data_IF_333433307474
#
_entry.id   IF_333433307474
#
_cell.length_a   1.000
_cell.length_b   1.000
_cell.length_c   1.000
_cell.angle_alpha   90.00
_cell.angle_beta   90.00
_cell.angle_gamma   90.00
#
_symmetry.space_group_name_H-M   'P 1'
#
loop_
_entity.id
_entity.type
_entity.pdbx_description
1 polymer ?
#
# COMPACT_ATOMS: atom_id res chain seq x y z
N UNK A 1 7.16 24.26 14.15
CA UNK A 1 6.55 24.11 15.83
C UNK A 1 5.52 23.46 15.58
N UNK A 2 4.43 22.97 15.38
CA UNK A 2 3.35 21.82 14.91
C UNK A 2 4.35 20.06 15.43
N UNK A 3 5.25 19.66 14.22
CA UNK A 3 5.76 18.86 14.10
C UNK A 3 6.58 18.48 15.28
N UNK A 4 7.18 19.74 15.72
CA UNK A 4 8.42 19.10 17.14
C UNK A 4 7.49 19.46 17.96
N UNK A 5 6.65 19.82 18.27
CA UNK A 5 5.64 19.44 19.65
C UNK A 5 5.23 17.88 19.37
N UNK A 6 4.76 17.62 18.48
CA UNK A 6 4.57 16.04 18.35
C UNK A 6 5.43 14.97 18.84
N UNK A 7 6.80 15.60 18.38
CA UNK A 7 7.85 14.76 18.48
C UNK A 7 7.99 14.70 20.44
N UNK A 8 7.94 15.84 21.15
CA UNK A 8 8.01 15.97 22.20
C UNK A 8 6.21 15.52 22.60
N UNK A 9 5.82 15.07 22.62
CA UNK A 9 4.44 14.88 23.13
C UNK A 9 5.03 12.86 23.19
N UNK A 10 5.51 12.46 21.74
CA UNK A 10 5.57 10.86 21.82
C UNK A 10 6.84 10.71 23.02
N UNK A 11 8.03 11.70 23.06
CA UNK A 11 8.98 11.37 24.12
C UNK A 11 8.19 11.66 25.34
N UNK A 12 7.11 12.32 26.11
CA UNK A 12 6.44 12.65 26.90
C UNK A 12 5.49 11.67 27.38
N UNK A 13 4.99 10.93 26.25
CA UNK A 13 4.05 10.33 26.95
C UNK A 13 4.31 8.87 27.58
N UNK A 14 4.45 8.88 28.58
CA UNK A 14 5.25 7.48 29.12
C UNK A 14 4.62 5.92 28.20
N UNK A 15 5.17 5.10 27.44
CA UNK A 15 4.64 3.69 27.10
C UNK A 15 3.35 3.13 27.81
N UNK A 16 3.71 3.14 29.21
CA UNK A 16 2.53 2.52 30.19
C UNK A 16 1.27 3.28 29.41
N UNK A 17 0.98 5.14 29.09
CA UNK A 17 0.51 5.80 28.85
C UNK A 17 -0.75 5.49 27.49
N UNK A 18 0.15 4.48 26.27
CA UNK A 18 0.06 4.19 25.07
C UNK A 18 -0.18 2.81 25.13
N UNK A 19 0.39 2.37 26.01
CA UNK A 19 0.01 0.57 26.79
C UNK A 19 -1.72 0.98 27.18
N UNK A 20 -1.72 1.97 28.00
CA UNK A 20 -3.04 1.96 29.11
C UNK A 20 -4.20 2.43 27.78
N UNK A 21 -3.80 2.86 27.00
CA UNK A 21 -4.98 3.71 25.94
C UNK A 21 -5.27 1.86 24.83
N UNK A 22 -4.47 1.65 24.55
CA UNK A 22 -4.48 0.50 23.93
C UNK A 22 -5.34 -0.90 24.97
N UNK A 23 -5.35 -1.11 25.59
CA UNK A 23 -5.54 -1.97 26.85
C UNK A 23 -6.91 -1.49 27.14
N UNK A 24 -7.30 -0.21 27.07
CA UNK A 24 -8.90 0.29 27.26
C UNK A 24 -9.08 0.44 25.86
N UNK A 25 -8.60 0.20 25.18
CA UNK A 25 -9.84 0.16 24.04
C UNK A 25 -10.62 -0.98 23.82
N UNK A 26 -9.57 -1.93 23.83
CA UNK A 26 -9.68 -3.37 23.35
C UNK A 26 -10.41 -3.76 24.58
N UNK A 27 -10.22 -3.50 25.89
CA UNK A 27 -11.55 -4.09 26.97
C UNK A 27 -12.97 -3.27 26.33
N UNK A 28 -12.54 -2.29 25.80
CA UNK A 28 -14.19 -1.53 25.68
C UNK A 28 -14.26 -2.45 24.38
N UNK A 29 -14.03 -2.78 23.50
CA UNK A 29 -14.35 -3.86 22.37
C UNK A 29 -14.99 -4.97 23.00
N UNK A 30 -13.85 -5.71 23.58
CA UNK A 30 -14.42 -7.09 24.36
C UNK A 30 -15.49 -6.87 25.35
N UNK A 31 -15.79 -5.92 25.90
CA UNK A 31 -17.24 -5.84 26.84
C UNK A 31 -18.54 -5.32 25.67
N UNK A 32 -17.77 -5.11 24.48
CA UNK A 32 -19.50 -4.54 23.66
C UNK A 32 -19.71 -5.77 22.71
N UNK A 33 -21.00 -5.36 22.91
CA UNK A 33 -21.88 -6.35 21.95
C UNK A 33 -22.63 -5.50 21.20
N UNK A 34 -22.69 -5.85 19.48
CA UNK A 34 -23.61 -4.84 19.01
C UNK A 34 -24.32 -5.07 18.56
N UNK A 35 -25.77 -4.76 18.31
CA UNK A 35 -26.74 -5.26 17.77
C UNK A 35 -26.55 -5.56 15.93
N UNK A 36 -27.10 -6.69 15.59
CA UNK A 36 -26.94 -7.33 14.97
C UNK A 36 -27.52 -6.83 13.28
N UNK A 37 -27.30 -7.28 12.40
CA UNK A 37 -27.52 -6.55 11.36
C UNK A 37 -29.26 -7.09 10.86
N UNK A 38 -29.87 -5.11 10.58
CA UNK A 38 -31.35 -5.42 10.32
C UNK A 38 -31.74 -4.92 8.97
N UNK A 39 -32.18 -5.20 7.83
CA UNK A 39 -32.36 -4.80 6.76
C UNK A 39 -32.95 -4.06 6.71
N UNK A 40 -33.98 -3.62 7.33
CA UNK A 40 -35.65 -2.94 7.70
C UNK A 40 -34.91 -1.35 8.06
N UNK A 41 -33.56 -1.06 9.11
CA UNK A 41 -34.05 -0.33 10.19
C UNK A 41 -33.25 0.76 9.21
N UNK A 42 -32.37 0.54 8.15
CA UNK A 42 -31.69 1.40 7.43
C UNK A 42 -31.73 1.83 6.35
N UNK A 43 -31.38 3.20 5.09
CA UNK A 43 -31.64 3.03 3.80
C UNK A 43 -30.91 1.74 3.28
N UNK A 44 -31.40 1.01 1.84
CA UNK A 44 -30.02 0.76 1.25
C UNK A 44 -28.86 1.68 0.22
N UNK A 45 -27.81 0.90 0.30
CA UNK A 45 -26.95 1.72 0.51
C UNK A 45 -25.65 1.39 0.84
N UNK A 46 -24.22 2.19 1.27
CA UNK A 46 -23.09 1.82 1.65
C UNK A 46 -22.53 3.31 2.42
N UNK A 47 -22.17 3.22 3.77
CA UNK A 47 -21.26 4.35 4.38
C UNK A 47 -19.86 3.49 3.81
N UNK A 48 -18.82 3.98 3.66
CA UNK A 48 -17.44 4.30 2.95
C UNK A 48 -16.92 5.13 4.37
N UNK A 49 -16.27 4.42 5.18
CA UNK A 49 -15.47 4.73 6.10
C UNK A 49 -13.64 4.65 5.79
N UNK A 50 -13.34 5.76 5.28
CA UNK A 50 -11.48 5.32 5.21
C UNK A 50 -11.02 6.92 5.17
N UNK A 51 -9.72 6.48 4.53
CA UNK A 51 -8.68 7.82 4.74
C UNK A 51 -8.94 8.01 3.35
N UNK A 52 -9.42 8.86 2.80
CA UNK A 52 -9.90 9.25 1.50
C UNK A 52 -8.83 10.36 1.26
N UNK A 53 -8.67 11.39 2.50
CA UNK A 53 -7.84 12.42 2.04
C UNK A 53 -6.41 12.07 2.18
N UNK A 54 -6.06 11.03 2.72
CA UNK A 54 -5.14 10.49 3.02
C UNK A 54 -4.08 10.29 2.01
N UNK A 55 -2.66 10.86 1.52
CA UNK A 55 -1.63 10.55 0.27
C UNK A 55 -0.98 9.62 0.51
N UNK A 56 -1.42 8.47 1.19
CA UNK A 56 -0.83 7.26 1.40
C UNK A 56 -1.58 5.76 0.34
N UNK A 57 -0.64 4.70 0.47
CA UNK A 57 -1.16 3.87 -0.39
C UNK A 57 -2.46 3.23 0.53
N UNK A 58 -2.77 3.42 1.54
CA UNK A 58 -4.16 3.10 1.84
C UNK A 58 -5.01 4.18 1.51
N UNK A 59 -4.79 5.25 1.19
CA UNK A 59 -5.62 6.04 1.17
C UNK A 59 -5.93 6.15 -0.49
N UNK A 60 -4.94 5.64 -1.19
CA UNK A 60 -5.13 5.49 -2.83
C UNK A 60 -6.12 4.18 -2.89
N UNK A 61 -5.84 3.41 -1.94
CA UNK A 61 -6.90 2.04 -1.98
C UNK A 61 -8.39 2.29 -1.49
N UNK A 62 -8.47 3.03 -0.68
CA UNK A 62 -10.03 3.49 -0.47
C UNK A 62 -10.64 4.60 -1.47
N UNK A 63 -9.44 4.89 -1.79
CA UNK A 63 -10.53 5.68 -3.45
C UNK A 63 -10.71 5.24 -4.17
N UNK A 64 -9.68 3.98 -5.09
CA UNK A 64 -10.16 2.67 -5.62
C UNK A 64 -11.58 1.96 -5.19
N UNK A 65 -11.86 1.59 -4.38
CA UNK A 65 -12.63 1.36 -3.41
C UNK A 65 -13.99 2.10 -3.52
N UNK A 66 -14.02 3.66 -3.51
CA UNK A 66 -14.86 4.37 -3.81
C UNK A 66 -15.53 4.65 -5.31
N UNK A 67 -14.22 4.56 -5.71
CA UNK A 67 -14.74 4.64 -7.31
C UNK A 67 -15.27 3.50 -8.18
N UNK A 68 -14.57 2.00 -7.52
CA UNK A 68 -15.78 0.84 -7.87
C UNK A 68 -16.95 1.22 -7.34
N UNK A 69 -17.33 1.53 -6.15
CA UNK A 69 -18.35 1.55 -5.86
C UNK A 69 -19.65 3.09 -6.13
N UNK A 70 -18.75 3.79 -7.12
CA UNK A 70 -19.56 4.53 -7.76
C UNK A 70 -19.96 4.00 -8.89
N UNK A 71 -19.02 3.63 -9.54
CA UNK A 71 -19.62 3.02 -11.05
C UNK A 71 -20.64 1.69 -11.04
N UNK A 72 -20.71 1.27 -9.59
CA UNK A 72 -21.60 0.52 -9.43
C UNK A 72 -23.32 1.03 -9.55
N UNK A 73 -23.41 1.90 -9.16
CA UNK A 73 -24.58 2.57 -9.22
C UNK A 73 -25.18 2.84 -8.24
N UNK A 74 -24.71 1.86 -6.75
CA UNK A 74 -25.22 2.00 -5.39
C UNK A 74 -25.02 3.09 -4.62
N UNK A 75 -26.15 3.74 -3.83
CA UNK A 75 -26.49 4.69 -3.39
C UNK A 75 -25.07 4.32 -2.10
N UNK A 76 -24.47 5.54 -2.09
CA UNK A 76 -23.52 5.79 -0.73
C UNK A 76 -23.04 6.99 -0.40
N UNK A 77 -22.02 7.22 0.77
CA UNK A 77 -21.94 8.51 1.33
C UNK A 77 -20.31 8.02 1.87
N UNK A 78 -19.36 8.91 1.75
CA UNK A 78 -17.85 9.14 2.15
C UNK A 78 -17.96 9.44 3.60
N UNK A 79 -17.29 8.72 4.50
CA UNK A 79 -17.05 9.69 5.56
C UNK A 79 -15.36 9.54 6.10
N UNK A 80 -14.63 10.53 5.83
CA UNK A 80 -13.60 10.24 5.78
C UNK A 80 -13.02 10.12 7.39
N UNK A 81 -11.97 9.36 7.50
CA UNK A 81 -11.24 8.63 8.73
C UNK A 81 -10.13 8.77 8.96
N UNK A 82 -9.18 9.23 9.46
CA UNK A 82 -7.51 9.38 9.99
C UNK A 82 -7.29 9.28 11.63
N UNK A 83 -6.67 8.12 11.87
CA UNK A 83 -6.13 7.69 13.28
C UNK A 83 -5.25 9.02 13.96
N UNK A 84 -4.79 9.80 12.79
CA UNK A 84 -4.51 11.15 12.75
C UNK A 84 -4.88 12.49 13.61
N UNK A 85 -5.88 12.33 12.98
CA UNK A 85 -7.04 13.22 13.14
C UNK A 85 -7.50 13.39 15.41
N UNK A 86 -6.80 14.44 15.81
CA UNK A 86 -7.11 14.71 17.19
C UNK A 86 -8.44 14.96 17.21
N UNK A 87 -8.78 14.33 18.39
CA UNK A 87 -10.52 14.44 18.70
C UNK A 87 -11.30 15.66 18.71
N UNK A 88 -10.71 16.24 18.68
CA UNK A 88 -11.22 17.78 18.48
C UNK A 88 -11.93 17.65 16.76
N UNK A 89 -11.33 17.51 16.08
CA UNK A 89 -11.62 16.84 14.38
C UNK A 89 -12.90 16.21 14.72
N UNK A 90 -13.10 15.30 15.07
CA UNK A 90 -14.00 14.53 14.77
C UNK A 90 -15.82 14.85 15.34
N UNK A 91 -15.98 15.99 14.82
CA UNK A 91 -17.27 16.83 15.14
C UNK A 91 -17.92 16.06 13.71
N UNK A 92 -17.40 15.59 13.20
CA UNK A 92 -17.78 14.88 12.00
C UNK A 92 -18.52 13.77 12.25
N UNK A 93 -18.24 12.80 12.88
CA UNK A 93 -19.17 11.74 13.12
C UNK A 93 -20.58 11.78 14.45
N UNK A 94 -20.37 13.15 14.89
CA UNK A 94 -22.40 13.21 14.88
C UNK A 94 -23.02 12.82 13.48
N UNK A 95 -22.79 12.64 12.29
CA UNK A 95 -23.48 12.37 11.52
C UNK A 95 -23.86 11.50 11.46
N UNK A 96 -25.03 10.46 11.45
CA UNK A 96 -25.73 9.31 11.52
C UNK A 96 -25.47 8.56 10.08
N UNK A 97 -24.67 7.30 10.29
CA UNK A 97 -24.69 6.56 9.10
C UNK A 97 -26.02 6.21 8.64
N UNK A 98 -26.52 6.72 7.36
CA UNK A 98 -27.74 6.13 6.91
C UNK A 98 -28.17 5.16 6.35
N UNK A 99 -27.31 4.77 5.51
CA UNK A 99 -27.16 3.03 4.73
C UNK A 99 -26.86 2.22 5.48
N UNK A 100 -27.61 1.03 5.06
CA UNK A 100 -27.43 -0.19 6.03
C UNK A 100 -26.42 -1.11 5.80
N UNK A 101 -25.34 -0.54 4.97
CA UNK A 101 -23.83 -1.47 4.93
C UNK A 101 -22.95 -0.53 5.37
N UNK A 102 -21.97 -0.77 6.20
CA UNK A 102 -20.90 0.23 6.45
C UNK A 102 -19.19 -0.32 5.62
N UNK A 103 -18.62 0.21 4.74
CA UNK A 103 -17.54 -0.68 4.50
C UNK A 103 -16.33 0.22 5.20
N UNK A 104 -15.44 -0.62 6.58
CA UNK A 104 -14.30 0.42 7.07
C UNK A 104 -13.35 -0.40 6.20
N UNK A 105 -12.42 0.86 5.85
CA UNK A 105 -11.55 0.95 4.63
C UNK A 105 -10.52 1.27 5.47
N UNK A 106 -10.18 0.62 7.03
CA UNK A 106 -9.44 0.51 8.43
C UNK A 106 -8.29 -0.41 8.50
N UNK A 107 -7.00 -0.58 8.90
CA UNK A 107 -6.43 -1.69 8.96
C UNK A 107 -6.56 -2.59 9.98
N UNK A 108 -6.31 -3.65 10.13
CA UNK A 108 -6.54 -4.20 11.47
C UNK A 108 -6.12 -3.60 12.84
N UNK A 109 -4.95 -3.08 12.97
CA UNK A 109 -3.99 -3.15 13.75
C UNK A 109 -4.58 -1.43 14.33
N UNK A 110 -5.59 -0.87 13.98
CA UNK A 110 -6.04 0.48 13.62
C UNK A 110 -7.87 0.37 14.22
N UNK A 111 -8.13 -0.52 14.38
CA UNK A 111 -9.43 -1.43 14.13
C UNK A 111 -9.84 -0.76 15.78
N UNK A 112 -9.31 -0.98 16.71
CA UNK A 112 -9.53 -1.13 18.52
C UNK A 112 -9.61 0.71 18.29
N UNK A 113 -8.75 1.07 18.14
CA UNK A 113 -9.08 2.59 17.60
C UNK A 113 -10.13 3.19 17.12
N UNK A 114 -10.52 2.65 15.92
CA UNK A 114 -11.61 3.40 15.10
C UNK A 114 -12.61 2.66 16.12
N UNK A 115 -12.88 1.50 16.17
CA UNK A 115 -14.35 1.12 17.38
C UNK A 115 -14.38 2.41 18.57
N UNK A 116 -13.49 2.49 19.13
CA UNK A 116 -13.34 3.10 20.43
C UNK A 116 -13.96 4.97 19.97
N UNK A 117 -13.55 5.25 18.79
CA UNK A 117 -13.71 6.85 18.56
C UNK A 117 -15.31 6.74 17.39
N UNK A 118 -15.90 5.94 16.72
CA UNK A 118 -16.93 5.72 15.98
C UNK A 118 -17.99 5.32 17.05
N UNK A 119 -18.28 5.20 18.03
CA UNK A 119 -18.76 4.43 18.70
C UNK A 119 -20.03 3.35 19.05
N UNK A 120 -20.01 2.88 19.15
CA UNK A 120 -20.99 1.30 19.04
C UNK A 120 -22.03 1.66 18.51
N UNK A 121 -23.06 2.79 18.80
CA UNK A 121 -23.91 3.23 17.47
C UNK A 121 -23.89 3.03 15.99
N UNK A 122 -22.79 3.19 15.43
CA UNK A 122 -22.41 3.63 14.36
C UNK A 122 -22.01 1.70 13.77
N UNK A 123 -21.98 0.87 14.29
CA UNK A 123 -21.52 -0.65 14.06
C UNK A 123 -22.92 -1.11 14.38
N UNK A 124 -24.21 -0.84 15.09
CA UNK A 124 -25.56 -1.35 15.56
C UNK A 124 -26.46 -1.48 14.44
N UNK A 125 -26.58 -2.57 14.38
CA UNK A 125 -27.80 -2.67 13.01
C UNK A 125 -27.39 -2.99 11.63
N UNK A 126 -25.98 -2.43 11.11
CA UNK A 126 -25.38 -2.04 10.00
C UNK A 126 -24.99 -3.94 9.89
N UNK A 127 -25.02 -4.08 8.52
CA UNK A 127 -24.12 -5.34 7.95
C UNK A 127 -22.73 -4.52 7.78
N UNK A 128 -21.82 -4.93 8.70
CA UNK A 128 -20.10 -4.34 8.89
C UNK A 128 -19.17 -5.02 8.31
N UNK A 129 -18.54 -4.68 6.97
CA UNK A 129 -17.77 -5.12 5.81
C UNK A 129 -16.39 -4.31 6.55
N UNK A 130 -15.34 -5.41 6.61
CA UNK A 130 -13.54 -4.42 6.64
C UNK A 130 -13.10 -4.79 5.47
N UNK A 131 -12.14 -3.39 5.05
CA UNK A 131 -11.34 -3.84 4.05
C UNK A 131 -10.02 -3.62 4.69
N UNK A 132 -9.41 -4.98 4.46
CA UNK A 132 -8.20 -5.28 5.50
C UNK A 132 -7.03 -5.38 4.50
N UNK A 133 -6.03 -4.95 4.60
CA UNK A 133 -4.49 -4.89 4.07
C UNK A 133 -3.80 -5.87 4.88
N UNK A 134 -2.60 -6.93 4.53
CA UNK A 134 -1.90 -7.39 5.35
C UNK A 134 -1.00 -8.02 4.36
N UNK A 135 0.12 -8.52 4.79
CA UNK A 135 1.35 -8.30 3.84
C UNK A 135 2.19 -9.70 4.48
N UNK A 136 2.34 -10.11 5.61
CA UNK A 136 2.42 -11.47 5.39
C UNK A 136 1.34 -12.91 5.46
N UNK A 137 2.19 -14.21 5.10
CA UNK A 137 1.58 -15.55 5.38
C UNK A 137 0.85 -15.65 6.58
N UNK A 138 0.93 -14.92 7.66
CA UNK A 138 0.18 -15.12 9.09
C UNK A 138 -0.45 -14.17 9.48
N UNK A 139 -1.72 -13.99 9.64
CA UNK A 139 -2.27 -12.82 10.48
C UNK A 139 -2.12 -12.78 11.69
N UNK A 140 -1.76 -11.83 12.47
CA UNK A 140 -1.78 -11.66 14.04
C UNK A 140 -2.91 -12.32 14.71
N UNK A 141 -2.48 -13.05 15.52
CA UNK A 141 -3.40 -13.61 16.45
C UNK A 141 -4.66 -12.64 17.60
N UNK A 142 -4.03 -11.79 17.86
CA UNK A 142 -4.27 -10.82 18.43
C UNK A 142 -5.48 -9.39 17.92
N UNK A 143 -5.25 -9.67 16.52
CA UNK A 143 -6.57 -9.12 16.17
C UNK A 143 -7.73 -10.03 15.20
N UNK A 144 -7.53 -11.00 15.68
CA UNK A 144 -8.78 -12.28 15.27
C UNK A 144 -10.04 -12.03 16.52
N UNK A 145 -9.45 -11.19 17.55
CA UNK A 145 -10.67 -11.04 18.32
C UNK A 145 -11.94 -9.89 17.83
N UNK A 146 -11.02 -8.79 17.10
CA UNK A 146 -11.91 -7.84 16.49
C UNK A 146 -13.18 -8.32 15.34
N UNK A 147 -13.17 -9.64 15.00
CA UNK A 147 -13.99 -9.76 14.11
C UNK A 147 -15.40 -10.19 14.72
N UNK A 148 -15.72 -9.95 16.20
CA UNK A 148 -16.78 -10.16 16.69
C UNK A 148 -17.85 -9.02 16.20
N UNK A 149 -16.76 -8.10 15.67
CA UNK A 149 -17.89 -6.49 15.20
C UNK A 149 -17.90 -6.62 14.12
N UNK A 150 -18.23 -7.81 12.73
CA UNK A 150 -17.64 -7.74 12.00
C UNK A 150 -17.99 -9.21 10.73
N UNK A 151 -19.01 -8.85 9.78
CA UNK A 151 -19.85 -9.83 9.46
C UNK A 151 -19.36 -10.07 8.06
N UNK A 152 -18.36 -9.28 7.47
CA UNK A 152 -17.50 -9.95 6.12
C UNK A 152 -16.09 -9.35 6.34
N UNK A 153 -15.04 -9.80 5.89
CA UNK A 153 -13.98 -9.03 5.75
C UNK A 153 -13.40 -8.99 3.93
N UNK A 154 -13.17 -8.39 3.59
CA UNK A 154 -12.78 -7.79 1.97
C UNK A 154 -11.26 -7.53 2.27
N UNK A 155 -10.75 -8.26 1.43
CA UNK A 155 -8.99 -8.01 1.08
C UNK A 155 -8.43 -7.66 -0.58
N UNK A 156 -7.61 -7.14 -0.97
CA UNK A 156 -7.64 -6.85 -2.35
C UNK A 156 -6.81 -8.09 -3.09
N UNK A 157 -6.36 -9.05 -2.07
CA UNK A 157 -5.62 -10.14 -2.82
C UNK A 157 -5.68 -11.88 -2.18
N UNK A 158 -6.05 -12.56 -2.81
CA UNK A 158 -6.18 -13.94 -2.43
C UNK A 158 -5.01 -14.54 -1.01
N UNK A 159 -4.08 -13.88 -1.25
CA UNK A 159 -2.28 -14.25 -0.57
C UNK A 159 -3.38 -13.63 0.46
N UNK A 160 -3.76 -12.21 0.87
CA UNK A 160 -4.08 -11.98 1.85
C UNK A 160 -5.35 -12.65 2.92
N UNK A 161 -6.46 -12.96 1.56
CA UNK A 161 -7.74 -13.42 2.23
C UNK A 161 -7.02 -15.15 2.79
N UNK A 162 -6.40 -15.40 1.99
CA UNK A 162 -6.10 -16.67 2.16
C UNK A 162 -5.10 -16.30 4.09
N UNK A 163 -4.23 -15.63 4.23
CA UNK A 163 -3.68 -15.45 5.62
C UNK A 163 -4.76 -15.53 6.86
N UNK A 164 -6.22 -14.50 6.34
CA UNK A 164 -6.67 -14.42 7.24
C UNK A 164 -7.43 -15.39 7.29
N UNK A 165 -8.16 -16.38 6.33
CA UNK A 165 -9.28 -17.74 6.53
C UNK A 165 -8.63 -18.31 7.13
N UNK A 166 -7.31 -18.97 7.40
CA UNK A 166 -6.48 -19.55 8.76
C UNK A 166 -7.32 -18.97 9.91
N UNK A 167 -7.07 -18.19 10.24
CA UNK A 167 -7.31 -18.02 11.67
C UNK A 167 -9.24 -17.32 12.07
N UNK A 168 -10.07 -16.78 11.21
CA UNK A 168 -11.21 -16.43 11.19
C UNK A 168 -11.93 -17.35 10.71
N UNK A 169 -13.23 -16.96 11.30
CA UNK A 169 -15.10 -18.09 10.84
C UNK A 169 -15.49 -17.03 10.36
N UNK A 170 -15.75 -15.71 9.90
CA UNK A 170 -16.52 -15.04 9.03
C UNK A 170 -16.10 -15.25 7.63
N UNK A 171 -16.88 -14.96 6.76
CA UNK A 171 -16.62 -14.75 5.54
C UNK A 171 -15.65 -13.68 5.22
N UNK A 172 -14.35 -14.29 4.38
CA UNK A 172 -13.03 -13.69 3.92
C UNK A 172 -13.71 -13.71 2.33
N UNK A 173 -13.78 -12.41 1.52
CA UNK A 173 -13.96 -11.99 -0.03
C UNK A 173 -12.71 -11.41 -0.57
N UNK A 174 -12.05 -11.91 -1.86
CA UNK A 174 -11.14 -11.27 -2.35
C UNK A 174 -12.11 -10.08 -3.57
N UNK A 175 -11.57 -8.84 -2.87
CA UNK A 175 -12.30 -7.87 -3.64
C UNK A 175 -10.80 -6.86 -4.06
N UNK A 176 -10.60 -7.27 -5.76
CA UNK A 176 -9.35 -6.78 -5.94
C UNK A 176 -9.54 -5.55 -6.25
N UNK A 177 -8.59 -4.43 -6.86
CA UNK A 177 -8.73 -3.05 -7.15
C UNK A 177 -9.18 -3.01 -8.24
N UNK A 178 -10.05 -2.11 -8.28
CA UNK A 178 -10.48 -1.75 -9.89
C UNK A 178 -9.46 -0.76 -10.88
N UNK A 179 -8.29 -1.05 -10.64
CA UNK A 179 -7.22 0.03 -11.28
C UNK A 179 -7.51 0.93 -12.38
N UNK A 180 -7.00 2.39 -12.18
CA UNK A 180 -6.97 3.32 -13.35
C UNK A 180 -5.55 4.64 -13.17
N UNK A 181 -5.20 4.34 -14.07
CA UNK A 181 -3.72 5.31 -14.45
C UNK A 181 -4.36 6.11 -15.47
N UNK A 182 -3.86 7.40 -15.12
CA UNK A 182 -4.11 8.42 -15.87
C UNK A 182 -2.39 9.13 -15.79
N UNK A 183 -2.04 9.66 -17.29
CA UNK A 183 -1.01 10.53 -17.60
C UNK A 183 -1.41 12.15 -18.25
N UNK A 184 -0.51 13.13 -17.59
CA UNK A 184 -0.71 14.44 -18.08
C UNK A 184 0.35 14.98 -19.04
N UNK A 185 0.03 14.23 -20.33
CA UNK A 185 1.11 14.67 -21.70
C UNK A 185 1.82 16.21 -21.69
N UNK A 186 1.94 16.81 -20.55
CA UNK A 186 2.36 18.13 -20.81
C UNK A 186 3.08 18.26 -19.22
N UNK A 187 3.20 16.93 -19.11
CA UNK A 187 4.39 16.84 -17.35
C UNK A 187 5.62 16.17 -18.55
N UNK A 188 6.62 16.18 -18.12
CA UNK A 188 8.32 15.98 -18.89
C UNK A 188 8.79 15.62 -17.68
N UNK A 189 10.00 14.89 -18.02
CA UNK A 189 11.27 14.92 -17.09
C UNK A 189 11.78 15.82 -16.24
N UNK A 190 11.58 16.94 -17.19
CA UNK A 190 12.00 18.38 -17.14
C UNK A 190 11.03 18.99 -15.55
N UNK A 191 9.90 18.49 -15.60
CA UNK A 191 9.09 19.12 -14.50
C UNK A 191 9.73 18.48 -13.04
N UNK A 192 10.18 17.25 -12.84
CA UNK A 192 10.74 16.59 -11.99
C UNK A 192 12.41 17.13 -11.74
N UNK A 193 12.74 17.61 -12.65
CA UNK A 193 13.83 17.93 -12.42
C UNK A 193 14.90 16.64 -12.86
N UNK A 194 14.26 16.07 -13.88
CA UNK A 194 15.18 14.97 -13.97
C UNK A 194 15.45 14.81 -15.58
N UNK A 195 16.94 14.46 -15.85
CA UNK A 195 17.14 14.18 -17.58
C UNK A 195 16.74 13.61 -18.25
N UNK A 196 16.31 14.00 -19.41
CA UNK A 196 15.71 13.26 -20.40
C UNK A 196 16.51 12.30 -21.22
N UNK A 197 17.50 12.11 -21.38
CA UNK A 197 18.58 11.41 -22.51
C UNK A 197 19.36 9.70 -21.09
N UNK A 198 18.85 10.02 -19.66
CA UNK A 198 19.16 9.19 -19.43
C UNK A 198 18.49 7.76 -19.27
N UNK A 199 18.73 6.60 -19.39
CA UNK A 199 18.03 5.60 -18.52
C UNK A 199 17.72 5.15 -17.30
N UNK A 200 16.63 5.82 -16.72
CA UNK A 200 16.19 6.05 -15.63
C UNK A 200 15.81 4.53 -14.88
N UNK A 201 16.06 4.17 -13.37
CA UNK A 201 15.45 2.98 -12.98
C UNK A 201 15.11 3.92 -11.51
N UNK A 202 13.70 3.40 -11.18
CA UNK A 202 13.14 4.64 -10.00
C UNK A 202 12.82 3.15 -9.28
N UNK A 203 13.01 3.68 -7.66
CA UNK A 203 12.82 3.20 -6.79
C UNK A 203 11.52 4.09 -5.77
N UNK A 204 10.32 4.09 -4.77
CA UNK A 204 9.25 4.83 -4.76
C UNK A 204 8.98 3.87 -3.08
N UNK A 205 9.17 4.70 -1.96
CA UNK A 205 8.82 4.27 -0.72
C UNK A 205 8.11 5.37 0.33
N UNK A 206 7.51 5.12 1.00
CA UNK A 206 7.28 5.84 2.50
C UNK A 206 8.12 5.41 3.78
N UNK A 207 8.76 6.31 3.66
CA UNK A 207 9.69 6.16 5.33
C UNK A 207 8.63 5.28 6.74
N UNK A 208 7.47 5.86 6.59
CA UNK A 208 6.28 5.66 7.48
C UNK A 208 5.83 4.04 7.62
N UNK A 209 6.04 3.79 6.45
CA UNK A 209 5.32 2.84 5.72
C UNK A 209 6.40 1.23 6.11
N UNK A 210 6.71 0.79 6.92
CA UNK A 210 7.83 -0.07 7.59
C UNK A 210 8.92 -0.42 6.23
N UNK A 211 10.30 0.52 6.22
CA UNK A 211 11.27 0.73 4.98
C UNK A 211 11.85 -0.87 5.26
N UNK A 212 12.14 -1.47 6.23
CA UNK A 212 12.50 -2.76 6.10
C UNK A 212 11.43 -3.93 5.13
N UNK A 213 10.24 -3.69 4.89
CA UNK A 213 9.34 -4.56 4.29
C UNK A 213 9.64 -4.16 3.24
N UNK A 214 9.99 -2.91 2.55
CA UNK A 214 10.09 -1.61 1.20
C UNK A 214 11.10 -2.57 0.52
N UNK A 215 12.53 -2.15 1.58
CA UNK A 215 13.72 -2.93 1.60
C UNK A 215 14.11 -1.94 -0.10
N UNK A 216 14.06 -0.31 0.12
CA UNK A 216 14.90 0.39 -0.84
C UNK A 216 16.86 0.01 -0.80
N UNK A 217 16.76 -0.40 0.19
CA UNK A 217 18.70 -0.86 0.45
C UNK A 217 18.82 -1.67 -0.36
N UNK A 218 18.26 -2.61 -0.70
CA UNK A 218 18.48 -3.89 -1.43
C UNK A 218 17.83 -3.51 -3.16
N UNK A 219 17.05 -2.42 -3.34
CA UNK A 219 17.05 -2.18 -4.84
C UNK A 219 18.43 -1.17 -5.26
N UNK A 220 18.92 -0.35 -4.00
CA UNK A 220 20.24 0.71 -4.50
C UNK A 220 21.12 -0.30 -4.59
N UNK A 221 21.18 -1.53 -3.93
CA UNK A 221 22.54 -1.96 -3.58
C UNK A 221 22.44 -3.23 -5.15
N UNK A 222 21.30 -3.21 -5.47
CA UNK A 222 21.14 -4.06 -6.88
C UNK A 222 21.50 -2.91 -7.88
N UNK A 223 21.27 -1.86 -7.68
CA UNK A 223 21.12 -0.94 -9.06
C UNK A 223 23.24 -0.67 -8.85
N UNK A 224 23.60 -0.60 -7.68
CA UNK A 224 25.30 -0.26 -7.48
C UNK A 224 25.67 -2.05 -7.78
N UNK A 225 25.35 -2.72 -7.98
CA UNK A 225 25.86 -3.50 -8.44
C UNK A 225 26.01 -3.94 -10.01
N UNK A 226 24.47 -3.44 -10.73
CA UNK A 226 24.62 -3.48 -12.09
C UNK A 226 25.15 -2.33 -12.51
N UNK A 227 25.52 -1.55 -12.09
CA UNK A 227 26.00 0.12 -12.92
C UNK A 227 27.48 0.60 -12.03
N UNK A 228 28.24 0.47 -12.83
CA UNK A 228 29.42 1.38 -11.94
C UNK A 228 29.44 2.80 -11.79
N UNK A 229 30.16 3.43 -10.79
CA UNK A 229 30.28 5.11 -10.68
C UNK A 229 30.70 5.56 -11.88
N UNK A 230 30.17 6.53 -12.35
CA UNK A 230 30.41 7.40 -13.05
C UNK A 230 29.85 6.80 -14.79
N UNK A 231 28.88 6.22 -14.41
CA UNK A 231 28.40 5.93 -15.70
C UNK A 231 27.44 6.96 -15.63
N UNK A 232 27.68 7.55 -16.88
CA UNK A 232 26.74 9.08 -17.54
C UNK A 232 24.92 8.71 -18.17
N UNK A 233 24.82 7.16 -18.72
CA UNK A 233 24.01 6.92 -19.54
C UNK A 233 22.80 6.35 -18.44
N UNK A 234 23.12 6.28 -17.37
CA UNK A 234 21.93 5.36 -16.19
C UNK A 234 21.93 6.69 -14.97
N UNK A 235 20.53 6.24 -14.76
CA UNK A 235 20.02 7.74 -13.07
C UNK A 235 19.36 6.63 -12.57
N UNK A 236 19.23 6.29 -11.05
CA UNK A 236 18.76 6.30 -10.20
C UNK A 236 17.75 7.29 -9.91
N UNK A 237 16.19 6.88 -10.00
CA UNK A 237 15.52 8.22 -9.34
C UNK A 237 15.15 7.72 -8.18
N UNK A 238 14.86 8.16 -6.92
CA UNK A 238 14.38 7.54 -5.42
C UNK A 238 13.22 8.51 -5.64
N UNK A 239 12.19 7.99 -4.83
CA UNK A 239 10.88 8.98 -4.37
C UNK A 239 10.74 8.38 -3.22
N UNK A 240 11.04 9.39 -2.21
CA UNK A 240 10.57 9.31 -0.45
C UNK A 240 9.45 9.83 -0.10
N UNK A 241 8.79 9.43 0.51
CA UNK A 241 7.46 10.48 1.31
C UNK A 241 8.32 10.23 2.31
N UNK A 242 7.84 11.42 3.21
CA UNK A 242 8.33 11.37 4.54
C UNK A 242 9.50 11.56 5.20
N UNK A 243 10.58 11.49 3.86
CA UNK A 243 11.58 11.73 4.49
C UNK A 243 12.54 13.35 5.05
N UNK A 244 13.23 12.70 5.64
CA UNK A 244 14.25 13.79 6.31
C UNK A 244 15.59 14.43 5.26
N UNK A 245 15.98 15.78 5.70
CA UNK A 245 17.07 15.83 4.99
C UNK A 245 18.03 14.82 5.58
N UNK A 246 18.65 14.44 6.47
CA UNK A 246 19.19 13.91 7.08
C UNK A 246 19.45 12.13 6.08
N UNK A 247 18.20 12.00 5.78
CA UNK A 247 18.02 10.54 4.73
C UNK A 247 18.12 10.86 3.83
N UNK A 248 18.15 12.12 2.98
CA UNK A 248 18.55 12.34 1.59
C UNK A 248 20.19 12.29 1.35
N UNK A 249 20.71 12.97 2.96
CA UNK A 249 22.23 13.41 2.54
C UNK A 249 22.77 12.08 2.80
N UNK A 250 22.68 10.91 4.07
CA UNK A 250 22.68 9.55 3.90
C UNK A 250 23.08 9.15 2.87
N UNK A 251 22.16 8.48 2.13
CA UNK A 251 21.82 8.45 0.95
C UNK A 251 22.39 8.98 -0.15
N UNK A 252 22.95 10.37 -0.30
CA UNK A 252 23.80 11.21 -1.57
C UNK A 252 25.37 10.36 -0.89
N UNK A 253 26.11 10.44 0.44
CA UNK A 253 27.19 10.15 0.87
C UNK A 253 27.23 8.47 0.24
N UNK A 254 26.51 7.43 0.38
CA UNK A 254 26.14 6.16 -0.19
C UNK A 254 26.67 6.01 -2.07
N UNK A 255 25.67 6.84 -2.04
CA UNK A 255 25.56 6.71 -3.82
C UNK A 255 26.38 7.57 -4.65
N UNK A 256 27.28 8.03 -3.85
CA UNK A 256 28.36 9.16 -4.31
C UNK A 256 29.40 8.41 -5.49
N UNK A 257 28.97 9.24 -6.72
CA UNK A 257 29.46 9.06 -8.04
C UNK A 257 28.50 8.39 -8.75
N UNK A 258 27.42 8.15 -8.20
CA UNK A 258 26.14 7.56 -9.09
C UNK A 258 25.09 9.01 -9.68
N UNK A 259 24.70 8.91 -10.43
CA UNK A 259 23.48 9.40 -11.24
C UNK A 259 22.33 9.33 -10.20
N UNK A 260 21.89 10.18 -9.30
CA UNK A 260 21.16 9.58 -8.01
C UNK A 260 19.76 11.12 -7.88
N UNK A 261 18.75 10.96 -7.96
CA UNK A 261 17.93 11.88 -8.13
C UNK A 261 16.55 11.75 -7.03
N UNK A 262 16.44 12.93 -6.46
CA UNK A 262 15.34 12.41 -4.90
C UNK A 262 14.13 13.65 -5.41
N UNK A 263 12.85 12.75 -5.02
CA UNK A 263 11.69 13.03 -5.49
C UNK A 263 11.35 13.01 -3.81
N UNK A 264 11.21 14.19 -3.29
CA UNK A 264 10.85 14.66 -1.48
C UNK A 264 9.44 14.93 -1.47
N UNK A 265 8.80 15.89 -2.52
CA UNK A 265 7.90 16.55 -3.04
C UNK A 265 6.29 15.55 -2.58
N UNK A 266 5.50 15.76 -2.25
CA UNK A 266 4.18 14.23 -2.15
C UNK A 266 3.24 15.03 -3.48
N UNK A 267 3.62 13.86 -4.23
CA UNK A 267 2.82 14.13 -5.32
C UNK A 267 1.22 13.72 -5.71
N UNK A 268 0.35 14.21 -6.59
CA UNK A 268 -0.90 14.11 -6.78
C UNK A 268 -0.85 12.66 -7.12
N UNK A 269 -1.80 12.09 -7.69
CA UNK A 269 -1.91 10.19 -8.23
C UNK A 269 -1.64 10.62 -9.56
N UNK A 270 -2.15 11.97 -10.00
CA UNK A 270 -1.81 12.15 -11.74
C UNK A 270 -0.21 12.29 -12.19
N UNK A 271 0.29 13.20 -10.63
CA UNK A 271 1.38 13.70 -11.04
C UNK A 271 2.74 12.21 -11.23
N UNK A 272 2.16 11.38 -9.96
CA UNK A 272 2.45 10.29 -9.53
C UNK A 272 2.37 8.83 -10.65
N UNK A 273 1.27 8.99 -11.36
CA UNK A 273 1.12 8.10 -12.89
C UNK A 273 1.89 8.30 -13.93
N UNK A 274 1.87 9.83 -14.01
CA UNK A 274 3.12 10.07 -15.11
C UNK A 274 4.45 10.60 -14.76
N UNK A 275 5.01 10.61 -13.40
CA UNK A 275 6.20 10.37 -13.09
C UNK A 275 6.62 8.47 -13.70
N UNK A 276 6.03 7.84 -12.92
CA UNK A 276 5.92 6.31 -13.53
C UNK A 276 6.15 6.00 -14.89
N UNK A 277 5.45 7.02 -15.88
CA UNK A 277 5.52 6.46 -17.33
C UNK A 277 6.42 7.06 -17.69
N UNK A 278 7.64 8.34 -16.86
CA UNK A 278 8.35 8.65 -17.54
C UNK A 278 9.71 8.20 -17.15
N UNK A 279 9.81 7.11 -16.13
CA UNK A 279 10.56 6.00 -16.22
C UNK A 279 10.97 4.73 -16.84
N UNK A 280 11.95 4.00 -17.07
CA UNK A 280 12.55 3.07 -17.85
C UNK A 280 12.05 2.04 -17.14
N UNK A 281 12.43 2.04 -16.05
CA UNK A 281 12.20 0.99 -15.11
C UNK A 281 11.87 0.78 -13.60
N UNK A 282 10.76 0.38 -13.13
CA UNK A 282 11.01 0.21 -11.50
C UNK A 282 10.81 -1.03 -11.16
N UNK A 283 11.60 -0.71 -9.84
CA UNK A 283 12.76 -1.55 -8.99
C UNK A 283 11.55 -1.60 -7.73
N UNK A 284 11.34 -3.23 -6.80
CA UNK A 284 11.25 -3.15 -5.66
C UNK A 284 10.93 -4.26 -5.71
N UNK A 285 12.51 -4.87 -4.62
CA UNK A 285 12.76 -5.60 -4.07
C UNK A 285 12.21 -5.64 -2.61
N UNK A 286 11.04 -5.65 -2.84
CA UNK A 286 9.99 -6.10 -1.10
C UNK A 286 9.98 -7.20 -0.82
N UNK A 287 10.11 -7.16 0.78
CA UNK A 287 10.25 -8.28 1.58
C UNK A 287 8.61 -8.95 1.26
N UNK A 288 7.76 -8.16 1.41
CA UNK A 288 6.21 -8.78 1.09
C UNK A 288 5.70 -7.20 0.84
N UNK A 289 4.06 -7.46 0.14
CA UNK A 289 3.66 -6.82 -0.61
C UNK A 289 1.46 -7.50 0.06
N UNK A 290 0.90 -6.63 0.23
CA UNK A 290 -0.54 -6.73 0.54
C UNK A 290 -1.03 -6.75 -0.64
N UNK A 291 -0.84 -6.20 -2.22
CA UNK A 291 -1.16 -5.95 -3.25
C UNK A 291 0.07 -5.57 -4.30
N UNK A 292 0.55 -4.59 -4.03
CA UNK A 292 1.42 -3.61 -4.65
C UNK A 292 1.29 -2.95 -5.94
N UNK A 293 0.52 -1.49 -5.29
CA UNK A 293 -0.11 -0.70 -6.34
C UNK A 293 0.73 -0.14 -7.39
N UNK A 294 1.82 0.55 -6.82
CA UNK A 294 3.08 0.80 -7.50
C UNK A 294 3.12 0.09 -9.01
N UNK A 295 3.30 -1.45 -8.23
CA UNK A 295 3.89 -2.68 -9.50
C UNK A 295 2.77 -2.61 -10.25
N UNK A 296 1.57 -2.76 -10.26
CA UNK A 296 0.40 -2.79 -11.19
C UNK A 296 0.07 -2.13 -11.99
N UNK A 297 0.50 -0.28 -11.32
CA UNK A 297 0.52 0.97 -12.06
C UNK A 297 1.64 0.95 -13.04
N UNK A 298 2.95 0.71 -12.72
CA UNK A 298 3.60 0.40 -13.69
C UNK A 298 3.78 -0.38 -15.08
N UNK A 299 3.02 -1.58 -14.62
CA UNK A 299 3.13 -2.65 -15.13
C UNK A 299 1.80 -2.07 -16.56
N UNK A 300 0.76 -1.11 -15.95
CA UNK A 300 -0.53 -0.51 -17.03
C UNK A 300 0.32 0.67 -17.45
N UNK A 301 1.28 1.67 -17.14
CA UNK A 301 1.58 2.24 -17.77
C UNK A 301 2.54 2.02 -18.77
N UNK A 302 2.88 1.18 -19.02
CA UNK A 302 4.31 0.03 -19.75
C UNK A 302 5.76 0.29 -19.51
N UNK A 303 5.46 0.77 -18.23
CA UNK A 303 6.91 0.83 -17.38
C UNK A 303 7.72 -0.56 -16.81
N UNK A 304 8.39 -1.41 -17.65
CA UNK A 304 8.99 -2.55 -16.63
C UNK A 304 9.26 -2.95 -15.31
N UNK A 305 9.12 -3.79 -14.60
CA UNK A 305 8.96 -4.26 -13.33
C UNK A 305 9.91 -4.91 -13.04
N UNK A 306 10.89 -4.96 -12.31
CA UNK A 306 11.63 -5.74 -11.70
C UNK A 306 11.32 -5.45 -10.51
N UNK A 307 10.90 -7.55 -9.70
CA UNK A 307 9.95 -7.61 -8.32
C UNK A 307 10.51 -8.45 -7.69
N UNK A 308 10.41 -9.10 -6.14
CA UNK A 308 10.39 -10.09 -5.53
C UNK A 308 9.44 -10.74 -6.13
N UNK A 309 9.53 -11.88 -6.27
CA UNK A 309 8.30 -12.91 -6.62
C UNK A 309 7.86 -13.85 -5.17
N UNK A 310 6.86 -12.78 -4.70
CA UNK A 310 6.43 -13.01 -3.17
C UNK A 310 5.21 -12.22 -3.32
N UNK A 311 4.67 -13.00 -2.61
CA UNK A 311 3.18 -12.43 -1.53
C UNK A 311 1.95 -12.02 -2.73
N UNK A 312 1.02 -11.02 -2.62
CA UNK A 312 0.28 -10.54 -3.44
C UNK A 312 0.48 -10.20 -4.76
N UNK A 313 1.49 -9.53 -4.87
CA UNK A 313 2.13 -9.23 -6.43
C UNK A 313 2.10 -10.47 -7.47
N UNK A 314 2.58 -11.60 -7.09
CA UNK A 314 2.68 -12.57 -7.73
C UNK A 314 0.96 -13.17 -8.64
N UNK A 315 -0.24 -12.82 -7.82
CA UNK A 315 -1.46 -12.79 -8.73
C UNK A 315 -1.47 -12.23 -9.87
N UNK A 316 -0.63 -11.22 -10.25
CA UNK A 316 -0.50 -10.58 -11.40
C UNK A 316 0.43 -10.15 -12.03
N UNK A 317 1.66 -11.21 -11.81
CA UNK A 317 2.70 -10.71 -12.09
C UNK A 317 3.33 -12.08 -12.29
N UNK A 318 4.27 -12.38 -13.51
CA UNK A 318 4.86 -14.04 -13.66
C UNK A 318 6.37 -13.28 -14.56
N UNK A 319 6.91 -14.05 -14.84
CA UNK A 319 8.31 -14.43 -15.39
C UNK A 319 7.97 -14.02 -17.35
N UNK A 320 6.58 -14.08 -17.65
CA UNK A 320 6.54 -13.30 -18.87
C UNK A 320 6.23 -12.23 -19.22
N UNK A 321 5.86 -11.22 -17.99
CA UNK A 321 5.32 -10.02 -18.13
C UNK A 321 5.92 -9.07 -17.01
N UNK A 322 7.02 -9.28 -16.27
CA UNK A 322 7.75 -8.81 -15.21
C UNK A 322 9.26 -9.54 -14.98
N UNK A 323 10.08 -9.02 -14.46
CA UNK A 323 11.62 -9.38 -13.94
C UNK A 323 11.45 -9.83 -12.67
N UNK A 324 11.17 -11.33 -12.32
CA UNK A 324 10.44 -11.84 -11.26
C UNK A 324 12.05 -12.30 -10.29
N UNK A 325 12.15 -11.79 -9.31
CA UNK A 325 13.19 -11.97 -8.22
C UNK A 325 13.18 -13.67 -7.32
N UNK A 326 13.64 -14.29 -7.15
CA UNK A 326 14.23 -15.22 -6.60
C UNK A 326 14.31 -14.60 -4.96
N UNK A 327 14.01 -15.77 -3.97
CA UNK A 327 14.02 -15.11 -2.86
C UNK A 327 14.05 -16.04 -1.42
N UNK A 328 14.43 -16.07 -0.72
CA UNK A 328 14.63 -16.97 0.47
C UNK A 328 13.62 -16.09 2.10
N UNK A 329 13.27 -17.41 2.10
CA UNK A 329 11.83 -17.16 3.48
C UNK A 329 13.21 -16.44 4.37
N UNK A 330 12.87 -15.60 5.39
CA UNK A 330 13.66 -15.28 6.16
C UNK A 330 12.87 -14.68 7.61
N UNK A 331 12.94 -15.49 8.71
CA UNK A 331 12.25 -15.55 10.18
C UNK A 331 12.46 -14.19 10.34
N UNK A 332 11.36 -13.54 10.55
CA UNK A 332 11.96 -12.60 12.55
C UNK A 332 12.23 -12.70 13.39
N UNK A 333 13.74 -11.89 13.64
CA UNK A 333 14.31 -12.05 14.84
C UNK A 333 13.45 -11.62 15.68
N UNK A 334 13.31 -10.24 15.51
CA UNK A 334 12.93 -9.17 16.76
C UNK A 334 11.17 -8.70 15.72
N UNK A 335 10.61 -7.90 16.84
CA UNK A 335 9.67 -7.01 16.22
C UNK A 335 9.49 -6.18 15.09
N UNK A 336 9.02 -5.87 13.93
CA UNK A 336 9.05 -5.02 13.30
C UNK A 336 7.48 -4.83 13.52
N UNK A 337 7.09 -3.54 14.00
CA UNK A 337 5.45 -3.63 14.51
C UNK A 337 4.85 -3.10 12.84
N UNK A 338 4.31 -3.18 12.39
CA UNK A 338 3.30 -4.43 13.21
C UNK A 338 3.26 -5.80 12.68
N UNK A 339 4.81 -6.48 12.40
CA UNK A 339 5.14 -7.44 11.92
C UNK A 339 5.65 -8.20 13.07
N UNK A 340 5.04 -9.15 13.95
CA UNK A 340 5.79 -10.05 15.01
C UNK A 340 6.83 -10.44 14.85
N UNK A 341 7.79 -11.11 15.97
CA UNK A 341 9.32 -12.15 16.08
C UNK A 341 8.69 -13.39 15.68
N UNK A 342 9.05 -13.80 14.76
CA UNK A 342 8.82 -15.32 14.50
C UNK A 342 8.00 -15.63 13.19
N UNK A 343 7.34 -14.54 12.56
CA UNK A 343 6.75 -13.80 11.33
C UNK A 343 7.76 -14.13 10.14
N UNK A 344 7.34 -14.74 8.85
CA UNK A 344 8.23 -14.52 7.72
C UNK A 344 7.87 -13.63 6.40
N UNK A 345 9.16 -13.12 5.80
CA UNK A 345 9.10 -12.43 4.50
C UNK A 345 10.31 -13.15 3.73
N UNK A 346 9.99 -12.70 2.50
CA UNK A 346 11.23 -12.98 1.79
C UNK A 346 12.62 -11.68 1.44
N UNK A 347 13.71 -12.32 1.76
CA UNK A 347 14.71 -12.20 1.54
C UNK A 347 15.25 -11.85 -0.15
N UNK A 348 15.02 -10.91 -0.75
CA UNK A 348 15.80 -10.95 -2.58
C UNK A 348 16.79 -11.40 -3.01
N UNK A 349 17.22 -12.49 -3.70
CA UNK A 349 18.36 -12.34 -4.66
C UNK A 349 18.87 -10.74 -5.00
N UNK A 350 19.88 -10.07 -4.65
CA UNK A 350 19.86 -8.55 -5.35
C UNK A 350 20.90 -8.85 -6.20
N UNK A 351 21.73 -9.59 -6.51
CA UNK A 351 22.18 -10.31 -7.54
C UNK A 351 21.87 -10.65 -9.04
N UNK A 352 20.81 -11.44 -8.54
CA UNK A 352 19.68 -11.71 -9.67
C UNK A 352 19.08 -9.96 -10.32
N UNK A 353 18.62 -9.85 -9.47
CA UNK A 353 17.68 -8.71 -9.61
C UNK A 353 18.99 -7.23 -10.72
N UNK A 354 20.37 -7.18 -10.19
CA UNK A 354 21.39 -6.67 -11.25
C UNK A 354 21.55 -7.06 -12.35
N UNK A 355 21.17 -8.56 -12.64
CA UNK A 355 21.29 -8.77 -13.93
C UNK A 355 20.42 -8.71 -14.40
N UNK A 356 19.07 -8.72 -13.83
CA UNK A 356 17.68 -7.96 -14.84
C UNK A 356 17.74 -6.09 -15.23
N UNK A 357 18.82 -5.81 -14.10
CA UNK A 357 18.86 -4.44 -14.48
C UNK A 357 19.54 -3.99 -15.78
N UNK A 358 20.66 -4.88 -15.51
CA UNK A 358 21.57 -4.89 -17.24
C UNK A 358 20.97 -4.77 -18.33
N UNK A 359 20.17 -5.93 -18.10
CA UNK A 359 19.68 -6.87 -19.38
C UNK A 359 18.60 -5.92 -19.91
N UNK A 360 17.77 -4.98 -19.10
CA UNK A 360 17.18 -4.31 -19.64
C UNK A 360 17.70 -2.97 -19.86
N UNK A 361 18.70 -2.97 -19.68
CA UNK A 361 19.42 -1.25 -20.30
C UNK A 361 19.74 -1.78 -21.51
N UNK A 362 20.32 -3.50 -21.35
CA UNK A 362 21.63 -3.35 -22.82
C UNK A 362 20.65 -4.05 -23.92
N UNK A 363 19.97 -4.85 -23.50
CA UNK A 363 18.75 -5.97 -24.84
C UNK A 363 17.79 -4.81 -24.98
N UNK A 364 17.29 -4.24 -25.77
CA UNK A 364 16.63 -3.21 -26.32
C UNK A 364 14.81 -4.22 -26.53
N UNK A 365 15.38 -5.19 -27.66
CA UNK A 365 14.32 -6.24 -27.80
C UNK A 365 13.47 -6.95 -26.38
N UNK A 366 14.41 -7.15 -25.66
CA UNK A 366 14.00 -7.59 -24.48
C UNK A 366 13.10 -6.63 -23.76
N UNK A 367 13.74 -5.47 -23.41
CA UNK A 367 12.92 -4.39 -22.95
C UNK A 367 11.63 -4.02 -23.12
N UNK A 368 11.26 -4.05 -24.59
CA UNK A 368 10.06 -4.03 -25.21
C UNK A 368 9.47 -4.60 -25.41
N UNK A 369 9.65 -5.92 -25.36
CA UNK A 369 8.52 -7.28 -25.29
C UNK A 369 8.47 -7.06 -23.79
N UNK A 370 9.09 -7.16 -23.08
CA UNK A 370 8.42 -7.27 -21.58
C UNK A 370 7.31 -6.00 -21.43
N UNK A 371 7.74 -4.39 -21.68
CA UNK A 371 7.10 -3.45 -21.83
C UNK A 371 5.42 -3.65 -22.19
N UNK A 372 5.21 -4.56 -23.70
CA UNK A 372 4.25 -4.61 -24.08
C UNK A 372 3.24 -5.54 -23.48
N UNK A 373 4.15 -6.84 -23.21
CA UNK A 373 3.68 -7.94 -22.61
C UNK A 373 3.29 -7.52 -21.07
N UNK A 374 3.69 -6.75 -20.76
CA UNK A 374 3.15 -6.41 -19.04
C UNK A 374 2.39 -5.33 -19.43
N UNK A 375 1.89 -4.26 -20.15
CA UNK A 375 1.08 -3.31 -20.20
C UNK A 375 -0.69 -4.48 -20.65
N UNK A 376 -0.36 -5.11 -21.73
CA UNK A 376 -1.78 -6.06 -22.34
C UNK A 376 -1.79 -7.00 -21.27
N UNK A 377 -1.17 -7.10 -20.61
CA UNK A 377 -1.56 -7.92 -19.35
C UNK A 377 -2.47 -7.94 -18.12
N UNK A 378 -1.65 -6.91 -17.64
CA UNK A 378 -2.36 -6.04 -16.43
C UNK A 378 -3.65 -5.30 -17.05
N UNK A 379 -3.43 -4.70 -18.31
CA UNK A 379 -4.92 -4.13 -19.03
C UNK A 379 -5.90 -4.99 -18.91
N UNK A 380 -5.95 -6.53 -19.58
CA UNK A 380 -6.29 -7.23 -19.39
C UNK A 380 -7.61 -8.06 -17.90
N UNK A 381 -6.37 -7.87 -17.42
CA UNK A 381 -6.95 -8.25 -16.14
C UNK A 381 -7.51 -7.56 -14.59
N UNK A 382 -6.86 -6.07 -15.00
CA UNK A 382 -7.41 -5.38 -13.71
C UNK A 382 -8.31 -4.50 -14.27
N UNK A 383 -8.45 -4.39 -15.82
CA UNK A 383 -9.79 -3.01 -16.15
C UNK A 383 -10.62 -3.94 -16.68
N UNK A 384 -10.64 -4.85 -17.41
CA UNK A 384 -12.34 -5.70 -17.59
C UNK A 384 -13.50 -5.33 -16.55
N UNK A 385 -13.96 -4.60 -17.24
CA UNK A 385 -15.33 -4.12 -16.78
C UNK A 385 -16.54 -5.74 -16.64
N UNK A 386 -16.03 -6.41 -18.07
CA UNK A 386 -16.55 -7.35 -17.97
C UNK A 386 -17.07 -9.03 -17.28
N UNK A 387 -16.08 -8.62 -15.94
CA UNK A 387 -16.25 -9.60 -14.63
C UNK A 387 -17.55 -9.26 -14.01
N UNK A 388 -18.36 -8.35 -14.52
CA UNK A 388 -19.96 -8.18 -14.09
C UNK A 388 -20.77 -9.32 -14.45
N UNK A 389 -20.21 -9.80 -15.63
CA UNK A 389 -22.23 -10.12 -16.39
C UNK A 389 -21.58 -11.74 -16.29
N UNK A 390 -20.66 -12.80 -15.55
CA UNK A 390 -20.66 -14.19 -15.28
C UNK A 390 -21.31 -14.00 -13.83
#
# INVERSE_FOLDING_TARGET
MKQQLKKVIKRIVPESVLVWWQTRSSRYLEQSDIIKYDSQFFKRGINLIGPMQQNSGLGQSCRLLERAINASGIMYEVFPYSSELSPRKFKLFSTKLVYSINIFHINAHEFCHAFYQLKKKSWDRHYNIVYWLWELEDFPDSWVPYTRMIDEIWTPAEFVSNSIRKKVKIPVKTVPYWLQVKIDNQITRKYFGLPEEKFLFFVAYDKNSVAERKNPQGCINAFKIAFRPNNRDVGLVIKINHATETDVEQLKEELTGYNVYFIKKTLSKLEMDTMISLMDVYISLHRAEGFGLILAESMALGTPVVATDYSANTEFMNSEVACMIDYQKVILKDDVWPYERGNCWAEPNVEQAAEYLRKLYEDSTYYNEIKIRAQKYITCLLYTSDAADE
#
